data_IF_172670516461
#
_entry.id   IF_172670516461
#
_cell.length_a   1.000
_cell.length_b   1.000
_cell.length_c   1.000
_cell.angle_alpha   90.00
_cell.angle_beta   90.00
_cell.angle_gamma   90.00
#
_symmetry.space_group_name_H-M   'P 1'
#
loop_
_entity.id
_entity.type
_entity.pdbx_description
1 polymer ?
#
# COMPACT_ATOMS: atom_id res chain seq x y z
N UNK A 1 -11.86 28.49 -36.73
CA UNK A 1 -10.62 28.06 -36.23
C UNK A 1 -11.57 26.96 -34.87
N UNK A 2 -11.79 25.70 -35.36
CA UNK A 2 -12.74 25.33 -33.75
C UNK A 2 -11.99 24.13 -33.41
N UNK A 3 -11.66 24.41 -32.02
CA UNK A 3 -10.94 23.96 -30.93
C UNK A 3 -12.15 22.31 -30.55
N UNK A 4 -11.30 21.72 -31.10
CA UNK A 4 -11.83 20.18 -30.65
C UNK A 4 -12.06 19.86 -29.57
N UNK A 5 -12.83 20.33 -28.53
CA UNK A 5 -12.90 19.65 -27.16
C UNK A 5 -13.34 17.99 -27.16
N UNK A 6 -11.94 17.50 -26.85
CA UNK A 6 -12.19 16.14 -26.69
C UNK A 6 -12.91 15.70 -25.76
N UNK A 7 -13.93 14.79 -26.03
CA UNK A 7 -14.85 13.89 -25.58
C UNK A 7 -14.19 13.73 -24.00
N UNK A 8 -14.81 14.16 -22.97
CA UNK A 8 -14.53 13.60 -21.21
C UNK A 8 -15.59 12.51 -21.56
N UNK A 9 -15.29 11.13 -21.69
CA UNK A 9 -15.59 9.99 -21.56
C UNK A 9 -16.33 10.12 -20.11
N UNK A 10 -17.31 9.76 -20.37
CA UNK A 10 -18.42 9.82 -19.23
C UNK A 10 -18.07 8.58 -18.13
N UNK A 11 -17.68 9.12 -16.83
CA UNK A 11 -17.38 8.52 -16.02
C UNK A 11 -18.52 7.74 -16.06
N UNK A 12 -18.06 5.55 -15.27
CA UNK A 12 -18.43 4.82 -15.74
C UNK A 12 -19.42 4.64 -14.38
N UNK A 13 -20.87 3.82 -14.63
CA UNK A 13 -21.49 4.01 -13.12
C UNK A 13 -20.81 3.44 -12.07
N UNK A 14 -19.61 3.28 -11.86
CA UNK A 14 -19.00 2.57 -11.23
C UNK A 14 -18.22 3.69 -10.21
N UNK A 15 -18.04 5.29 -10.73
CA UNK A 15 -16.97 5.92 -10.60
C UNK A 15 -17.59 6.18 -9.35
N UNK A 16 -17.29 6.14 -8.07
CA UNK A 16 -17.69 7.16 -7.00
C UNK A 16 -16.87 8.00 -6.70
N UNK A 17 -16.51 9.28 -6.69
CA UNK A 17 -15.86 10.52 -6.53
C UNK A 17 -15.24 10.94 -4.93
N UNK A 18 -16.15 9.69 -4.16
CA UNK A 18 -15.66 9.79 -2.40
C UNK A 18 -14.68 8.70 -2.57
N UNK A 19 -14.77 7.88 -2.99
CA UNK A 19 -13.38 6.65 -3.11
C UNK A 19 -12.24 7.06 -4.07
N UNK A 20 -10.96 6.66 -3.24
CA UNK A 20 -9.84 7.48 -4.02
C UNK A 20 -9.15 6.59 -5.08
N UNK A 21 -8.84 7.14 -5.89
CA UNK A 21 -8.11 6.87 -6.67
C UNK A 21 -6.70 6.09 -6.74
N UNK A 22 -6.33 4.87 -7.59
CA UNK A 22 -5.54 3.89 -7.65
C UNK A 22 -3.97 4.85 -7.86
N UNK A 23 -4.11 6.22 -8.09
CA UNK A 23 -3.00 7.08 -7.81
C UNK A 23 -2.57 7.58 -6.81
N UNK A 24 -3.96 7.75 -6.18
CA UNK A 24 -3.98 8.47 -4.60
C UNK A 24 -3.79 7.49 -3.79
N UNK A 25 -4.00 6.43 -3.77
CA UNK A 25 -3.54 5.46 -2.94
C UNK A 25 -2.04 4.95 -2.77
N UNK A 26 -1.65 4.76 -4.41
CA UNK A 26 -0.04 5.16 -4.48
C UNK A 26 0.71 6.00 -4.28
N UNK A 27 -0.08 7.39 -4.09
CA UNK A 27 0.57 8.42 -3.82
C UNK A 27 0.87 8.17 -1.82
N UNK A 28 0.10 7.56 -1.45
CA UNK A 28 -0.42 7.73 -0.09
C UNK A 28 0.95 6.17 0.39
N UNK A 29 0.80 5.54 -0.23
CA UNK A 29 1.87 4.20 0.13
C UNK A 29 3.30 5.22 0.14
N UNK A 30 3.57 5.77 -1.40
CA UNK A 30 4.98 6.59 -0.93
C UNK A 30 5.17 7.50 0.08
N UNK A 31 4.01 8.25 0.40
CA UNK A 31 4.37 9.30 1.51
C UNK A 31 4.83 8.42 2.71
N UNK A 32 3.73 7.31 3.05
CA UNK A 32 4.04 6.38 4.30
C UNK A 32 5.58 5.44 4.09
N UNK A 33 5.70 4.96 3.13
CA UNK A 33 7.40 4.15 3.04
C UNK A 33 8.56 5.53 3.22
N UNK A 34 7.91 6.56 2.74
CA UNK A 34 8.88 7.77 2.68
C UNK A 34 8.95 8.20 4.35
N UNK A 35 8.06 8.07 5.10
CA UNK A 35 8.22 8.46 6.49
C UNK A 35 8.62 7.19 7.46
N UNK A 36 8.26 5.83 6.90
CA UNK A 36 9.14 4.47 7.26
C UNK A 36 10.81 4.92 7.06
N UNK A 37 10.79 5.08 5.82
CA UNK A 37 12.45 5.40 5.63
C UNK A 37 13.56 6.40 6.64
N UNK A 38 12.47 7.20 6.87
CA UNK A 38 12.91 8.13 7.79
C UNK A 38 13.19 7.98 9.36
N UNK A 39 11.41 7.29 10.27
CA UNK A 39 11.02 6.75 10.71
C UNK A 39 11.02 5.25 10.74
N UNK A 40 11.55 4.06 10.94
CA UNK A 40 10.55 2.56 11.19
C UNK A 40 10.06 2.38 11.92
N UNK A 41 8.70 2.22 12.11
CA UNK A 41 7.98 1.91 12.76
C UNK A 41 7.06 0.75 12.36
N UNK A 42 6.60 0.08 13.37
CA UNK A 42 5.58 -1.58 13.13
C UNK A 42 4.39 -0.95 12.88
N UNK A 43 3.90 0.10 13.24
CA UNK A 43 2.69 1.45 12.66
C UNK A 43 2.59 1.56 11.53
N UNK A 44 3.31 1.90 10.88
CA UNK A 44 4.12 2.51 9.54
C UNK A 44 3.69 1.13 8.45
N UNK A 45 4.80 -0.14 9.26
CA UNK A 45 4.74 -0.97 7.63
C UNK A 45 3.23 -1.40 7.94
N UNK A 46 2.79 -1.38 8.85
CA UNK A 46 0.94 -2.50 8.92
C UNK A 46 0.24 -1.26 7.53
N UNK A 47 0.44 0.03 8.11
CA UNK A 47 -0.47 0.72 7.27
C UNK A 47 -0.10 0.89 5.85
N UNK A 48 1.54 0.40 5.45
CA UNK A 48 1.55 0.52 4.36
C UNK A 48 1.23 -1.13 3.86
N UNK A 49 1.32 -1.70 4.49
CA UNK A 49 0.76 -3.45 3.76
C UNK A 49 -0.77 -3.13 3.43
N UNK A 50 -1.33 -2.23 4.44
CA UNK A 50 -3.13 -2.07 4.28
C UNK A 50 -2.93 -1.68 2.66
N UNK A 51 -2.32 -0.48 2.80
CA UNK A 51 -2.73 0.17 1.89
C UNK A 51 -2.23 -0.27 0.29
N UNK A 52 -1.25 -1.36 0.51
CA UNK A 52 -0.92 -2.30 -0.74
C UNK A 52 -2.22 -2.91 -1.15
N UNK A 53 -2.61 -3.51 0.24
CA UNK A 53 -3.44 -4.71 0.05
C UNK A 53 -5.10 -4.15 -0.59
N UNK A 54 -5.11 -2.46 -0.33
CA UNK A 54 -6.18 -2.18 -1.03
C UNK A 54 -6.13 -1.81 -2.34
N UNK A 55 -4.79 -1.44 -3.12
CA UNK A 55 -4.26 -0.93 -4.16
C UNK A 55 -4.74 -2.31 -5.43
N UNK A 56 -4.75 -3.65 -4.58
CA UNK A 56 -5.11 -4.91 -5.24
C UNK A 56 -6.66 -4.98 -5.50
N UNK A 57 -7.28 -4.65 -5.34
CA UNK A 57 -8.81 -4.44 -5.41
C UNK A 57 -8.85 -3.58 -6.96
N UNK A 58 -10.28 -4.42 -7.69
CA UNK A 58 -10.23 -4.31 -9.09
C UNK A 58 -10.50 -3.14 -9.31
N UNK A 59 -11.34 -2.38 -7.93
CA UNK A 59 -11.21 -0.90 -8.45
C UNK A 59 -10.14 -0.13 -8.95
N UNK A 60 -8.96 -0.60 -8.47
CA UNK A 60 -7.81 0.46 -8.16
C UNK A 60 -7.00 -0.34 -9.32
N UNK A 61 -6.77 -1.11 -8.99
CA UNK A 61 -5.93 -2.29 -10.34
C UNK A 61 -6.30 -2.28 -11.88
N UNK A 62 -6.72 -0.77 -12.09
CA UNK A 62 -7.17 -0.84 -13.35
C UNK A 62 -6.30 -1.53 -14.89
N UNK A 63 -4.66 -2.31 -14.66
CA UNK A 63 -4.28 -2.94 -15.68
C UNK A 63 -3.58 -3.59 -14.68
N UNK A 64 -2.86 -4.63 -15.54
CA UNK A 64 -2.61 -6.00 -15.08
C UNK A 64 -1.12 -5.47 -14.66
N UNK A 65 -0.35 -4.67 -14.93
CA UNK A 65 0.81 -4.26 -14.64
C UNK A 65 0.47 -3.18 -12.87
N UNK A 66 -0.21 -2.57 -12.76
CA UNK A 66 -1.04 -2.18 -11.35
C UNK A 66 -1.37 -3.23 -10.36
N UNK A 67 -1.88 -3.95 -10.85
CA UNK A 67 -1.75 -5.36 -10.23
C UNK A 67 -1.08 -6.05 -9.97
N UNK A 68 -0.10 -6.36 -11.20
CA UNK A 68 1.33 -7.23 -10.46
C UNK A 68 2.40 -6.03 -9.17
N UNK A 69 2.40 -5.11 -9.18
CA UNK A 69 2.89 -3.87 -8.86
C UNK A 69 2.48 -4.07 -7.22
N UNK A 70 0.79 -3.90 -7.15
CA UNK A 70 0.13 -3.96 -6.33
C UNK A 70 0.40 -5.22 -5.49
N UNK A 71 0.61 -6.51 -5.87
CA UNK A 71 0.43 -7.74 -5.07
C UNK A 71 2.43 -7.45 -4.78
N UNK A 72 3.12 -7.38 -5.34
CA UNK A 72 4.61 -7.28 -5.24
C UNK A 72 4.69 -6.59 -3.86
N UNK A 73 3.93 -5.08 -3.60
CA UNK A 73 3.95 -4.12 -2.73
C UNK A 73 3.48 -5.16 -1.24
N UNK A 74 2.74 -5.91 -1.67
CA UNK A 74 1.56 -6.65 -0.39
C UNK A 74 2.47 -7.30 0.21
N UNK A 75 3.62 -8.05 -0.85
CA UNK A 75 4.33 -9.21 -0.58
C UNK A 75 5.53 -8.44 0.61
N UNK A 76 5.88 -7.58 -0.16
CA UNK A 76 7.51 -6.78 0.59
C UNK A 76 6.94 -6.51 1.99
N UNK A 77 5.75 -5.57 2.47
CA UNK A 77 5.52 -5.08 3.35
C UNK A 77 5.06 -6.36 4.54
N UNK A 78 4.47 -7.11 4.20
CA UNK A 78 4.31 -8.00 4.63
C UNK A 78 5.34 -8.95 4.97
N UNK A 79 6.55 -8.95 4.87
CA UNK A 79 8.16 -9.52 5.27
C UNK A 79 8.42 -8.55 6.11
N UNK A 80 7.88 -7.53 6.14
CA UNK A 80 8.46 -6.01 7.01
C UNK A 80 7.66 -6.15 7.99
N UNK A 81 6.29 -6.55 8.02
CA UNK A 81 6.02 -6.40 9.11
C UNK A 81 6.06 -8.02 10.29
N UNK A 82 6.40 -9.18 9.39
CA UNK A 82 6.37 -10.31 10.11
C UNK A 82 7.74 -10.62 11.10
N UNK A 83 9.16 -9.52 10.44
CA UNK A 83 10.41 -9.33 11.00
C UNK A 83 10.20 -8.60 12.42
N UNK A 84 9.20 -7.48 12.50
CA UNK A 84 8.85 -7.01 14.33
C UNK A 84 8.33 -8.40 14.75
N UNK A 85 7.39 -8.50 13.95
CA UNK A 85 7.13 -9.90 15.32
C UNK A 85 7.47 -10.87 15.70
N UNK A 86 8.91 -11.06 14.76
CA UNK A 86 10.46 -12.02 15.13
C UNK A 86 11.13 -11.65 15.80
N UNK A 87 11.47 -9.89 15.64
CA UNK A 87 12.23 -9.52 17.12
C UNK A 87 12.03 -9.04 18.55
N UNK A 88 10.45 -8.97 18.64
CA UNK A 88 9.84 -9.64 19.69
C UNK A 88 9.94 -10.40 20.25
N UNK A 89 10.05 -11.66 19.90
CA UNK A 89 9.62 -13.62 20.31
C UNK A 89 11.26 -13.19 20.39
N UNK A 90 12.34 -12.69 19.85
CA UNK A 90 13.81 -13.20 20.32
C UNK A 90 14.48 -12.78 21.57
N UNK A 91 13.61 -11.29 21.94
CA UNK A 91 14.27 -10.83 22.99
C UNK A 91 13.59 -11.22 24.03
N UNK A 92 12.22 -11.68 24.19
CA UNK A 92 11.37 -13.01 25.05
C UNK A 92 12.04 -13.94 25.29
N UNK A 93 12.91 -14.64 24.27
CA UNK A 93 13.30 -16.22 24.48
C UNK A 93 14.95 -16.02 25.42
N UNK A 94 15.37 -14.94 24.73
CA UNK A 94 16.62 -14.75 25.53
C UNK A 94 16.61 -14.36 26.83
N UNK A 95 15.35 -13.70 27.62
CA UNK A 95 14.90 -13.30 28.81
C UNK A 95 14.73 -14.71 29.43
N UNK A 96 14.52 -15.83 28.73
CA UNK A 96 14.06 -16.89 29.89
C UNK A 96 15.38 -17.61 29.99
N UNK A 97 16.18 -17.58 29.18
CA UNK A 97 17.72 -18.39 29.55
C UNK A 97 18.73 -18.38 30.82
N UNK A 98 18.13 -17.16 31.65
CA UNK A 98 18.90 -16.68 32.59
C UNK A 98 18.27 -16.69 33.56
N UNK A 99 17.53 -17.88 33.98
CA UNK A 99 16.59 -18.27 35.23
C UNK A 99 18.08 -19.56 35.63
#
# INVERSE_FOLDING_TARGET
MQKQVSALKAPSELFDPELPTSRELMAAICCVATQYALKPSHELAVLASELAHKLTAPEYADTKLIEDIAERLVKQWQVIVSEYGAEDNWLMATHKTLQ
#
